data_IF_873972738569
#
_entry.id   IF_873972738569
#
_cell.length_a   1.000
_cell.length_b   1.000
_cell.length_c   1.000
_cell.angle_alpha   90.00
_cell.angle_beta   90.00
_cell.angle_gamma   90.00
#
_symmetry.space_group_name_H-M   'P 1'
#
loop_
_entity.id
_entity.type
_entity.pdbx_description
1 polymer ?
#
# COMPACT_ATOMS: atom_id res chain seq x y z
N UNK A 1 5.48 11.02 -11.36
CA UNK A 1 5.20 9.30 -11.32
C UNK A 1 4.09 9.58 -10.33
N UNK A 2 3.87 9.95 -9.04
CA UNK A 2 2.76 10.41 -8.40
C UNK A 2 1.23 10.77 -8.64
N UNK A 3 1.47 12.04 -9.62
CA UNK A 3 0.59 12.58 -10.53
C UNK A 3 -0.49 11.32 -11.41
N UNK A 4 0.08 10.24 -12.06
CA UNK A 4 -0.15 9.51 -13.09
C UNK A 4 -1.11 8.08 -11.25
N UNK A 5 -0.41 7.90 -11.29
CA UNK A 5 -0.93 6.84 -10.18
C UNK A 5 -1.80 7.61 -9.29
N UNK A 6 -2.06 8.85 -9.00
CA UNK A 6 -3.36 9.34 -8.07
C UNK A 6 -4.61 9.80 -9.14
N UNK A 7 -4.31 9.72 -10.48
CA UNK A 7 -5.74 10.11 -11.35
C UNK A 7 -5.78 9.04 -11.81
N UNK A 8 -5.20 7.91 -12.25
CA UNK A 8 -5.72 6.51 -12.43
C UNK A 8 -6.19 5.98 -11.03
N UNK A 9 -5.79 6.25 -9.51
CA UNK A 9 -6.59 5.73 -8.53
C UNK A 9 -7.76 6.47 -8.18
N UNK A 10 -7.77 7.86 -8.75
CA UNK A 10 -9.45 8.19 -8.52
C UNK A 10 -10.31 7.67 -9.44
N UNK A 11 -9.49 7.30 -10.84
CA UNK A 11 -10.51 6.75 -11.56
C UNK A 11 -11.18 5.17 -11.09
N UNK A 12 -10.13 4.76 -10.83
CA UNK A 12 -10.41 3.56 -9.74
C UNK A 12 -11.49 3.03 -8.65
N UNK A 13 -11.01 3.84 -7.70
CA UNK A 13 -11.46 3.86 -6.21
C UNK A 13 -13.10 3.67 -6.59
N UNK A 14 -13.96 4.32 -6.96
CA UNK A 14 -15.42 3.98 -7.50
C UNK A 14 -15.74 2.89 -8.01
N UNK A 15 -14.87 2.39 -8.35
CA UNK A 15 -15.32 0.72 -8.90
C UNK A 15 -14.87 0.01 -8.34
N UNK A 16 -14.28 0.01 -6.90
CA UNK A 16 -13.71 -0.95 -5.74
C UNK A 16 -14.08 -0.81 -4.70
N UNK A 17 -14.96 0.36 -4.61
CA UNK A 17 -15.71 0.89 -3.15
C UNK A 17 -16.61 1.74 -3.68
N UNK A 18 -17.93 1.17 -3.07
CA UNK A 18 -19.29 1.94 -3.45
C UNK A 18 -19.08 2.24 -2.01
N UNK A 19 -18.87 3.74 -2.17
CA UNK A 19 -19.07 4.66 -0.76
C UNK A 19 -20.55 5.01 -0.34
N UNK A 20 -21.59 4.52 -1.37
CA UNK A 20 -23.30 4.92 -1.38
C UNK A 20 -23.89 3.83 0.02
N UNK A 21 -23.16 2.55 -0.22
CA UNK A 21 -23.65 1.59 0.26
C UNK A 21 -22.91 0.94 1.64
N UNK A 22 -21.85 2.14 2.44
CA UNK A 22 -21.06 2.05 3.31
C UNK A 22 -22.07 1.42 4.39
N UNK A 23 -21.66 0.34 5.39
CA UNK A 23 -22.26 -0.12 6.47
C UNK A 23 -22.58 1.04 7.76
N UNK A 24 -23.85 1.07 8.32
CA UNK A 24 -23.53 1.47 9.46
C UNK A 24 -22.87 1.40 10.86
N UNK A 25 -22.41 0.18 10.25
CA UNK A 25 -21.18 0.00 11.27
C UNK A 25 -19.88 0.56 11.11
N UNK A 26 -19.44 0.90 12.15
CA UNK A 26 -18.09 1.11 12.43
C UNK A 26 -17.43 0.50 13.41
N UNK A 27 -15.90 0.06 13.26
CA UNK A 27 -14.96 -0.37 13.90
C UNK A 27 -13.78 0.46 14.02
N UNK A 28 -13.27 0.67 15.62
CA UNK A 28 -12.52 0.95 16.05
C UNK A 28 -11.00 0.22 15.57
N UNK A 29 -10.31 1.38 14.11
CA UNK A 29 -9.01 0.84 13.93
C UNK A 29 -7.98 1.40 14.20
N UNK A 30 -7.04 0.10 14.32
CA UNK A 30 -5.21 0.68 14.40
C UNK A 30 -4.53 0.91 13.26
N UNK A 31 -4.38 2.12 12.67
CA UNK A 31 -3.78 2.18 11.22
C UNK A 31 -2.89 1.44 11.20
N UNK A 32 -1.53 1.51 12.15
CA UNK A 32 -0.36 0.81 12.35
C UNK A 32 0.03 -0.46 13.32
N UNK A 33 -0.79 -1.04 12.70
CA UNK A 33 -0.88 -2.64 13.48
C UNK A 33 0.41 -3.25 13.01
N UNK A 34 1.68 -2.84 13.19
CA UNK A 34 2.52 -3.85 12.94
C UNK A 34 3.17 -4.74 14.09
N UNK A 35 4.04 -5.38 13.73
CA UNK A 35 4.72 -6.18 15.24
C UNK A 35 4.94 -5.42 15.78
N UNK A 36 5.83 -3.79 16.06
CA UNK A 36 6.74 -3.44 16.76
C UNK A 36 5.33 -2.80 17.52
N UNK A 37 4.24 -2.25 17.42
CA UNK A 37 3.05 -2.24 18.10
C UNK A 37 2.32 -3.42 18.63
N UNK A 38 2.78 -4.40 18.88
CA UNK A 38 2.22 -5.66 19.51
C UNK A 38 2.95 -6.52 20.35
N UNK A 39 2.61 -6.22 22.05
CA UNK A 39 3.66 -6.51 22.96
C UNK A 39 2.99 -8.40 23.19
N UNK A 40 4.05 -9.34 23.30
CA UNK A 40 3.85 -10.58 23.51
C UNK A 40 4.78 -11.07 24.74
N UNK A 41 4.36 -12.18 25.07
CA UNK A 41 5.26 -12.74 26.27
C UNK A 41 6.79 -13.99 24.60
N UNK A 42 7.33 -14.20 25.51
CA UNK A 42 8.11 -15.36 24.95
C UNK A 42 7.75 -16.42 24.63
N UNK A 43 6.52 -16.89 24.97
CA UNK A 43 5.65 -17.70 24.01
C UNK A 43 4.12 -17.61 23.09
N UNK A 44 4.58 -15.88 22.21
CA UNK A 44 3.81 -15.40 21.69
C UNK A 44 2.61 -14.89 22.05
N UNK A 45 1.59 -15.36 22.95
CA UNK A 45 0.59 -14.51 23.74
C UNK A 45 0.72 -12.77 23.61
N UNK A 46 -0.39 -12.52 23.23
CA UNK A 46 -0.35 -10.96 23.22
C UNK A 46 -0.72 -10.39 24.48
N UNK A 47 -0.05 -9.83 25.02
CA UNK A 47 -0.15 -9.37 26.32
C UNK A 47 -0.34 -8.05 26.10
N UNK A 48 -1.08 -6.56 25.28
CA UNK A 48 -1.18 -5.70 24.70
C UNK A 48 -0.58 -5.00 23.31
N UNK A 49 -1.53 -4.29 22.87
CA UNK A 49 -1.87 -3.03 21.73
C UNK A 49 -1.08 -1.47 22.06
N UNK A 50 0.34 -1.18 21.93
CA UNK A 50 0.30 0.30 21.75
C UNK A 50 0.21 1.14 20.51
N UNK A 51 0.55 2.38 20.82
CA UNK A 51 0.87 3.43 19.85
C UNK A 51 -0.55 3.88 19.49
N UNK A 52 -1.32 3.73 19.85
CA UNK A 52 -2.89 4.50 19.36
C UNK A 52 -3.44 5.45 19.05
N UNK A 53 -2.43 6.75 18.74
CA UNK A 53 -2.30 8.34 18.41
C UNK A 53 -3.10 8.54 17.71
N UNK A 54 -3.39 7.38 16.42
CA UNK A 54 -3.79 7.64 15.05
C UNK A 54 -4.68 6.65 15.09
N UNK A 55 -5.47 5.82 15.96
CA UNK A 55 -6.73 5.21 15.61
C UNK A 55 -8.21 5.79 15.25
N UNK A 56 -8.86 5.50 14.44
CA UNK A 56 -10.50 6.18 13.88
C UNK A 56 -11.34 4.80 13.98
N UNK A 57 -12.28 5.24 14.25
CA UNK A 57 -13.46 4.69 13.70
C UNK A 57 -13.97 4.88 12.40
N UNK A 58 -13.58 3.25 11.76
CA UNK A 58 -13.85 3.17 10.12
C UNK A 58 -15.04 2.74 10.35
N UNK A 59 -15.57 2.51 8.80
CA UNK A 59 -17.00 1.81 8.37
C UNK A 59 -15.85 0.28 8.01
N UNK A 60 -17.00 -0.50 8.82
CA UNK A 60 -16.64 -2.12 8.63
C UNK A 60 -16.03 -2.80 7.04
N UNK A 61 -16.33 -1.96 6.05
CA UNK A 61 -16.04 -2.22 5.18
C UNK A 61 -14.81 -2.37 4.42
N UNK A 62 -14.37 -0.98 5.34
CA UNK A 62 -13.05 -0.28 5.03
C UNK A 62 -11.96 -1.20 6.11
N UNK A 63 -12.39 -1.61 6.78
CA UNK A 63 -11.63 -2.93 8.07
C UNK A 63 -10.51 -3.98 7.30
N UNK A 64 -9.53 -3.83 6.96
CA UNK A 64 -8.94 -4.82 6.08
C UNK A 64 -7.84 -5.10 7.52
N UNK A 65 -7.56 -6.37 7.09
CA UNK A 65 -6.27 -7.43 7.81
C UNK A 65 -4.80 -6.24 8.02
N UNK A 66 -4.10 -5.82 9.03
CA UNK A 66 -2.97 -5.01 8.94
C UNK A 66 -2.20 -5.36 7.57
N UNK A 67 -1.27 -4.44 7.54
CA UNK A 67 -0.59 -4.10 6.11
C UNK A 67 0.32 -5.11 5.75
N UNK A 68 1.22 -5.41 6.92
CA UNK A 68 2.29 -6.72 6.72
C UNK A 68 1.77 -8.14 6.18
N UNK A 69 0.39 -8.55 6.86
CA UNK A 69 -0.53 -9.61 6.86
C UNK A 69 -0.76 -9.50 4.93
N UNK A 70 -1.79 -8.50 4.51
CA UNK A 70 -1.84 -8.19 2.88
C UNK A 70 -0.51 -8.26 2.38
N UNK A 71 0.96 -8.05 2.75
CA UNK A 71 2.29 -7.95 2.07
C UNK A 71 2.24 -6.25 1.77
N UNK A 72 1.43 -5.56 2.03
CA UNK A 72 1.35 -3.89 1.32
C UNK A 72 2.57 -2.92 2.55
N UNK A 73 2.97 -4.02 3.33
CA UNK A 73 4.06 -2.92 4.26
C UNK A 73 5.85 -3.34 3.67
N UNK A 74 5.67 -2.04 3.68
CA UNK A 74 7.36 -1.68 2.85
C UNK A 74 8.71 -2.07 4.01
N UNK A 75 7.95 -1.99 5.15
CA UNK A 75 8.86 -2.27 6.51
C UNK A 75 9.15 -3.43 6.26
N UNK A 76 7.81 -4.32 6.20
CA UNK A 76 8.18 -5.95 6.51
C UNK A 76 9.34 -6.53 5.60
N UNK A 77 8.87 -5.91 4.28
CA UNK A 77 10.06 -6.56 3.08
C UNK A 77 11.15 -6.92 3.48
N UNK A 78 11.77 -5.99 4.98
CA UNK A 78 13.36 -5.89 5.16
C UNK A 78 13.12 -7.46 5.92
N UNK A 79 12.44 -7.65 7.10
CA UNK A 79 12.28 -8.30 8.19
C UNK A 79 12.27 -10.09 7.65
N UNK A 80 13.50 -10.84 7.88
CA UNK A 80 13.93 -11.80 7.61
C UNK A 80 12.94 -12.79 7.96
N UNK A 81 12.15 -12.86 7.06
CA UNK A 81 10.65 -14.13 7.71
C UNK A 81 10.91 -15.52 6.60
N UNK A 82 11.74 -15.12 5.98
CA UNK A 82 12.19 -16.40 4.83
C UNK A 82 10.69 -16.92 3.98
N UNK A 83 9.72 -16.20 4.36
CA UNK A 83 8.67 -15.91 3.82
C UNK A 83 8.08 -15.67 2.37
N UNK A 84 7.99 -15.93 1.28
CA UNK A 84 7.58 -15.00 0.12
C UNK A 84 6.31 -14.15 0.39
N UNK A 85 6.15 -12.88 -0.17
CA UNK A 85 5.46 -12.03 0.51
C UNK A 85 4.30 -12.40 -0.38
N UNK A 86 3.67 -13.19 -1.52
CA UNK A 86 2.44 -14.04 -1.81
C UNK A 86 2.22 -14.97 -0.86
N UNK A 87 2.61 -15.59 -0.23
CA UNK A 87 2.47 -16.79 0.78
C UNK A 87 1.71 -16.02 2.42
N UNK A 88 2.29 -14.72 2.62
CA UNK A 88 1.56 -14.45 4.18
C UNK A 88 0.57 -14.16 4.24
N UNK A 89 -0.81 -13.79 3.52
CA UNK A 89 -1.51 -13.63 3.55
C UNK A 89 -2.65 -15.55 3.17
N UNK A 90 -2.26 -15.96 2.19
CA UNK A 90 -2.79 -17.84 2.06
C UNK A 90 -2.57 -18.16 3.62
N UNK A 91 -1.06 -18.35 4.01
CA UNK A 91 -1.02 -18.83 5.65
C UNK A 91 -1.67 -18.65 6.34
N UNK A 92 -2.06 -16.86 6.34
CA UNK A 92 -2.87 -16.53 7.79
C UNK A 92 -4.29 -16.63 7.78
N UNK A 93 -5.01 -16.77 6.19
CA UNK A 93 -5.83 -17.17 5.96
C UNK A 93 -6.54 -18.76 6.46
N UNK A 94 -4.74 -19.78 6.23
CA UNK A 94 -5.00 -21.08 6.88
C UNK A 94 -5.31 -21.06 8.33
N UNK A 95 -4.54 -20.36 8.99
CA UNK A 95 -4.92 -20.61 10.39
C UNK A 95 -6.03 -19.75 10.97
N UNK A 96 -6.84 -18.66 10.34
CA UNK A 96 -7.88 -18.02 10.75
C UNK A 96 -8.75 -19.13 10.58
N UNK A 97 -8.92 -19.84 9.68
CA UNK A 97 -9.92 -20.64 9.37
C UNK A 97 -10.17 -21.89 10.33
N UNK A 98 -8.68 -22.21 10.41
CA UNK A 98 -9.06 -23.61 11.49
C UNK A 98 -9.15 -23.02 12.81
N UNK A 99 -8.62 -21.46 13.17
CA UNK A 99 -8.89 -20.45 14.51
C UNK A 99 -10.87 -20.59 14.45
N UNK A 100 -11.44 -20.55 13.60
CA UNK A 100 -13.19 -20.22 13.29
C UNK A 100 -13.69 -21.16 13.89
N UNK A 101 -13.16 -22.76 14.48
CA UNK A 101 -13.77 -23.68 15.02
C UNK A 101 -13.62 -23.72 16.69
N UNK A 102 -13.11 -22.43 17.45
CA UNK A 102 -12.59 -22.51 18.53
C UNK A 102 -13.25 -20.67 19.30
N UNK A 103 -13.04 -20.00 17.93
CA UNK A 103 -13.11 -18.42 18.43
C UNK A 103 -14.18 -18.05 17.92
N UNK A 104 -15.20 -17.84 18.19
CA UNK A 104 -16.55 -16.75 17.37
C UNK A 104 -15.60 -15.15 16.90
N UNK A 105 -14.70 -14.54 17.69
CA UNK A 105 -13.90 -13.63 16.84
C UNK A 105 -13.33 -13.80 16.11
N UNK A 106 -12.20 -14.80 15.36
CA UNK A 106 -12.11 -15.81 13.98
C UNK A 106 -12.99 -15.71 13.16
N UNK A 107 -14.27 -16.32 13.80
CA UNK A 107 -15.43 -16.52 12.84
C UNK A 107 -16.17 -14.91 12.36
N UNK A 108 -16.32 -14.35 12.94
CA UNK A 108 -16.65 -12.73 12.68
C UNK A 108 -15.53 -12.25 12.17
N UNK A 109 -14.10 -11.93 11.69
CA UNK A 109 -12.98 -11.44 11.16
C UNK A 109 -13.64 -12.02 9.83
N UNK A 110 -13.55 -13.76 9.77
CA UNK A 110 -13.63 -14.20 8.61
C UNK A 110 -14.39 -14.20 7.29
N UNK A 111 -15.91 -13.66 8.53
CA UNK A 111 -17.21 -13.19 7.76
C UNK A 111 -16.80 -11.48 7.42
N UNK A 112 -16.23 -11.02 7.95
CA UNK A 112 -16.62 -9.51 7.82
C UNK A 112 -15.33 -8.84 6.73
N UNK A 113 -14.26 -10.33 6.90
CA UNK A 113 -13.31 -9.68 5.27
C UNK A 113 -13.49 -10.20 4.64
N UNK A 114 -14.88 -11.31 4.37
CA UNK A 114 -15.81 -11.97 3.25
C UNK A 114 -14.40 -12.96 2.89
N UNK A 115 -14.05 -13.89 3.42
CA UNK A 115 -13.31 -15.25 3.00
C UNK A 115 -14.00 -16.30 2.97
N UNK A 116 -15.45 -16.17 2.64
CA UNK A 116 -16.29 -17.39 2.71
C UNK A 116 -16.10 -17.60 1.28
N UNK A 117 -15.65 -19.03 1.21
CA UNK A 117 -15.64 -20.03 -0.64
C UNK A 117 -17.03 -20.02 -1.56
N UNK A 118 -18.29 -19.95 -0.41
CA UNK A 118 -19.39 -19.84 -0.73
C UNK A 118 -20.62 -18.34 -0.56
N UNK A 119 -20.15 -18.08 -1.41
CA UNK A 119 -20.66 -16.12 -1.20
C UNK A 119 -22.30 -16.48 -2.17
N UNK A 120 -23.48 -16.40 -1.94
CA UNK A 120 -24.24 -16.22 -2.82
C UNK A 120 -24.55 -15.49 -3.96
N UNK A 121 -24.27 -15.51 -5.50
CA UNK A 121 -24.17 -14.82 -6.35
C UNK A 121 -24.56 -13.43 -6.88
N UNK A 122 -25.07 -12.66 -5.69
CA UNK A 122 -26.00 -11.50 -5.55
C UNK A 122 -24.55 -9.94 -4.98
N UNK A 123 -23.55 -11.02 -4.20
CA UNK A 123 -22.79 -9.99 -3.67
C UNK A 123 -21.21 -9.76 -3.92
N UNK A 124 -21.05 -10.03 -4.88
CA UNK A 124 -19.93 -10.09 -6.09
C UNK A 124 -18.72 -8.76 -5.58
N UNK A 125 -18.95 -7.28 -5.29
CA UNK A 125 -18.89 -6.59 -5.18
C UNK A 125 -17.72 -5.95 -4.41
N UNK A 126 -17.14 -6.89 -2.94
CA UNK A 126 -16.49 -6.49 -2.01
C UNK A 126 -14.96 -7.87 -2.26
N UNK A 127 -13.90 -7.38 -2.43
CA UNK A 127 -13.02 -8.56 -2.74
C UNK A 127 -12.39 -7.40 -2.15
N UNK A 128 -11.08 -8.22 -0.80
CA UNK A 128 -10.81 -7.58 0.33
C UNK A 128 -9.36 -7.56 -0.40
N UNK A 129 -8.86 -8.27 -1.34
CA UNK A 129 -7.72 -7.83 -1.72
C UNK A 129 -7.70 -7.07 -2.94
N UNK A 130 -9.31 -6.34 -3.61
CA UNK A 130 -8.84 -5.08 -4.42
C UNK A 130 -8.92 -3.88 -3.58
N UNK A 131 -9.56 -3.62 -1.99
CA UNK A 131 -9.59 -2.90 -1.04
C UNK A 131 -8.26 -2.53 -0.31
N UNK A 132 -8.06 -3.79 0.04
CA UNK A 132 -6.21 -3.41 1.11
C UNK A 132 -5.12 -2.44 0.48
N UNK A 133 -5.19 -2.76 -0.72
CA UNK A 133 -3.60 -1.94 -1.56
C UNK A 133 -4.40 -0.33 -1.34
N UNK A 134 -6.07 -0.14 -1.04
CA UNK A 134 -6.55 1.45 -1.41
C UNK A 134 -6.39 1.78 -0.05
N UNK A 135 -6.76 0.93 1.09
CA UNK A 135 -6.74 1.30 2.61
C UNK A 135 -5.41 1.57 2.95
N UNK A 136 -4.40 0.84 2.12
CA UNK A 136 -3.08 0.96 2.73
C UNK A 136 -2.36 2.22 2.41
N UNK A 137 -2.75 3.05 1.54
CA UNK A 137 -2.43 4.26 0.75
C UNK A 137 -3.56 5.36 1.60
N UNK A 138 -4.45 5.16 2.05
CA UNK A 138 -5.25 6.05 2.89
C UNK A 138 -4.72 5.90 4.09
N UNK A 139 -3.97 4.85 4.60
CA UNK A 139 -3.67 5.33 6.03
C UNK A 139 -2.11 5.76 5.82
N UNK A 140 -1.44 5.24 4.92
CA UNK A 140 0.02 5.77 4.83
C UNK A 140 0.07 6.42 2.87
N UNK A 141 -0.22 7.46 2.89
CA UNK A 141 -0.08 8.52 1.95
C UNK A 141 1.34 8.19 1.54
N UNK A 142 2.15 8.74 2.05
CA UNK A 142 3.72 8.09 1.74
C UNK A 142 3.93 7.01 0.99
N UNK A 143 3.19 5.95 1.18
CA UNK A 143 3.00 4.41 0.65
C UNK A 143 2.55 4.34 -1.15
N UNK A 144 2.09 5.35 -1.73
CA UNK A 144 1.32 5.46 -2.90
C UNK A 144 2.17 5.29 -3.89
N UNK A 145 3.47 5.50 -4.02
CA UNK A 145 4.00 4.88 -5.12
C UNK A 145 4.42 3.12 -5.72
N UNK A 146 4.66 2.95 -4.04
CA UNK A 146 5.05 1.41 -4.05
C UNK A 146 3.98 0.56 -3.83
N UNK A 147 2.91 0.76 -3.14
CA UNK A 147 1.63 -0.17 -3.15
C UNK A 147 0.98 0.31 -4.46
N UNK A 148 0.58 1.23 -5.23
CA UNK A 148 0.29 1.19 -6.48
C UNK A 148 0.95 0.36 -7.41
N UNK A 149 2.12 0.26 -8.06
CA UNK A 149 2.82 -0.22 -8.78
C UNK A 149 3.50 -1.41 -8.48
N UNK A 150 3.10 -1.52 -6.83
CA UNK A 150 2.84 -3.38 -6.95
C UNK A 150 2.12 -4.08 -6.77
N UNK A 151 0.87 -3.47 -6.70
CA UNK A 151 -0.76 -4.01 -6.72
C UNK A 151 -1.73 -3.70 -7.27
N UNK A 152 -1.41 -2.06 -7.41
CA UNK A 152 -3.02 -1.82 -8.10
C UNK A 152 -2.44 -2.02 -10.03
N UNK A 153 -1.67 -1.44 -10.38
CA UNK A 153 -1.04 -1.36 -11.80
C UNK A 153 -0.93 -2.55 -12.28
N UNK A 154 -0.50 -3.59 -11.68
CA UNK A 154 -0.51 -4.66 -12.51
C UNK A 154 -1.80 -5.61 -13.15
N UNK A 155 -3.02 -5.02 -11.83
CA UNK A 155 -4.21 -5.26 -11.86
C UNK A 155 -5.22 -4.51 -12.82
N UNK A 156 -4.49 -3.26 -13.55
CA UNK A 156 -5.08 -2.46 -14.28
C UNK A 156 -4.45 -2.93 -15.79
N UNK A 157 -3.29 -2.60 -15.84
CA UNK A 157 -2.80 -2.74 -16.84
C UNK A 157 -2.11 -4.01 -17.50
N UNK A 158 -1.91 -5.16 -16.35
CA UNK A 158 -1.59 -6.28 -16.52
C UNK A 158 -0.08 -5.98 -15.81
N UNK A 159 0.26 -7.32 -15.99
CA UNK A 159 1.60 -8.03 -15.11
C UNK A 159 2.82 -7.61 -16.16
N UNK A 160 2.76 -7.90 -17.17
CA UNK A 160 3.73 -7.34 -18.10
C UNK A 160 4.01 -6.34 -18.74
N UNK A 161 2.97 -5.25 -17.77
CA UNK A 161 2.78 -3.61 -18.54
C UNK A 161 4.43 -2.75 -18.02
N UNK A 162 4.57 -2.32 -19.25
CA UNK A 162 5.89 -1.75 -19.02
C UNK A 162 5.50 0.02 -18.27
N UNK A 163 5.32 0.32 -17.25
CA UNK A 163 5.16 1.72 -16.41
C UNK A 163 5.74 2.99 -17.49
N UNK A 164 6.49 3.10 -18.03
CA UNK A 164 7.31 4.05 -18.70
C UNK A 164 6.24 4.14 -19.85
N UNK A 165 5.98 3.60 -20.82
CA UNK A 165 5.06 3.49 -21.76
C UNK A 165 4.03 4.25 -21.37
N UNK A 166 3.18 3.32 -20.52
CA UNK A 166 2.13 3.28 -19.69
C UNK A 166 1.76 5.17 -19.50
N UNK A 167 3.09 5.53 -18.71
CA UNK A 167 2.91 7.16 -18.14
C UNK A 167 2.97 7.83 -19.08
N UNK A 168 3.70 7.27 -20.28
CA UNK A 168 4.41 8.55 -21.42
C UNK A 168 3.10 8.62 -22.62
N UNK A 169 2.56 7.51 -22.93
CA UNK A 169 1.13 7.90 -23.07
C UNK A 169 0.03 8.15 -22.60
N UNK A 170 -0.15 8.25 -21.20
CA UNK A 170 -0.77 9.02 -20.27
C UNK A 170 -0.39 10.69 -20.49
N UNK A 171 0.81 10.88 -20.46
CA UNK A 171 0.90 12.55 -20.61
C UNK A 171 0.92 12.87 -21.86
N UNK A 172 0.85 11.85 -23.18
CA UNK A 172 0.39 12.34 -24.43
C UNK A 172 -0.46 12.65 -24.99
N UNK A 173 -1.44 12.27 -23.99
CA UNK A 173 -3.05 12.24 -24.60
C UNK A 173 -3.26 14.22 -23.95
N UNK A 174 -3.88 14.58 -24.69
CA UNK A 174 -4.31 16.20 -24.65
C UNK A 174 -5.21 16.36 -23.78
N UNK A 175 -6.24 15.29 -23.04
CA UNK A 175 -6.77 15.41 -21.76
C UNK A 175 -5.94 15.63 -20.57
N UNK A 176 -4.54 15.22 -20.70
CA UNK A 176 -3.90 15.57 -19.55
C UNK A 176 -3.07 16.36 -19.56
N UNK A 177 -3.01 17.33 -20.64
CA UNK A 177 -2.24 18.29 -20.59
C UNK A 177 -1.73 19.35 -19.73
N UNK A 178 -3.05 19.79 -18.77
CA UNK A 178 -3.26 20.34 -18.04
C UNK A 178 -2.33 20.07 -16.72
N UNK A 179 -2.08 18.32 -16.66
CA UNK A 179 -1.00 17.41 -15.34
C UNK A 179 0.32 18.09 -15.68
N UNK A 180 0.23 17.92 -17.19
CA UNK A 180 1.62 17.39 -17.59
C UNK A 180 2.28 19.11 -17.03
N UNK A 181 1.58 20.59 -17.69
CA UNK A 181 1.94 21.47 -16.89
C UNK A 181 1.85 21.85 -15.44
N UNK A 182 0.89 21.07 -14.60
CA UNK A 182 1.15 21.41 -13.69
C UNK A 182 2.71 20.72 -13.01
N UNK A 183 3.26 19.81 -13.46
CA UNK A 183 4.12 18.82 -13.45
C UNK A 183 5.61 19.46 -13.60
N UNK A 184 5.45 20.49 -14.77
CA UNK A 184 6.71 21.08 -14.76
C UNK A 184 6.88 22.49 -14.27
N UNK A 185 5.70 23.05 -13.69
CA UNK A 185 5.48 24.33 -12.70
C UNK A 185 5.96 23.31 -11.35
N UNK A 186 6.08 22.41 -10.66
CA UNK A 186 6.15 21.45 -9.55
C UNK A 186 7.91 21.35 -9.77
N UNK A 187 8.33 21.11 -10.71
CA UNK A 187 9.63 20.76 -10.84
C UNK A 187 10.43 21.68 -10.99
N UNK A 188 10.21 22.81 -11.66
CA UNK A 188 10.97 24.38 -11.60
C UNK A 188 10.80 24.72 -9.84
N UNK A 189 9.22 24.39 -9.37
CA UNK A 189 9.87 25.13 -7.93
C UNK A 189 10.42 24.04 -7.22
N UNK A 190 10.58 23.15 -7.05
CA UNK A 190 11.43 22.19 -6.79
C UNK A 190 12.94 22.51 -7.05
N UNK A 191 13.38 22.57 -8.28
CA UNK A 191 15.14 23.60 -8.67
C UNK A 191 14.78 24.57 -7.28
N UNK A 192 13.84 25.87 -7.86
CA UNK A 192 14.35 26.46 -7.59
C UNK A 192 14.68 26.51 -5.69
N UNK A 193 13.37 25.81 -5.15
CA UNK A 193 13.88 25.47 -3.51
C UNK A 193 15.21 25.04 -3.10
N UNK A 194 15.30 23.76 -4.39
CA UNK A 194 16.80 23.27 -3.86
C UNK A 194 18.07 24.59 -3.52
N UNK A 195 18.23 24.76 -5.12
CA UNK A 195 18.93 25.78 -5.41
C UNK A 195 18.98 26.99 -4.17
N UNK A 196 18.01 27.64 -3.35
CA UNK A 196 17.59 28.66 -2.34
C UNK A 196 18.11 27.32 -1.00
N UNK A 197 18.01 26.46 -0.81
CA UNK A 197 18.48 25.31 0.45
C UNK A 197 20.17 25.16 -0.01
N UNK A 198 20.60 25.00 -0.76
CA UNK A 198 22.03 25.10 -1.48
C UNK A 198 22.67 26.51 -1.03
N UNK A 199 22.17 27.20 -1.56
CA UNK A 199 22.28 28.98 -1.50
C UNK A 199 23.04 28.92 0.16
N UNK A 200 21.74 28.57 1.01
CA UNK A 200 21.57 29.22 2.41
C UNK A 200 22.46 27.96 3.47
N UNK A 201 23.15 26.44 2.56
CA UNK A 201 23.78 25.73 3.84
C UNK A 201 22.44 24.98 4.41
N UNK A 202 21.59 24.96 4.44
CA UNK A 202 20.24 24.33 4.58
C UNK A 202 20.13 22.90 3.89
N UNK A 203 20.76 23.05 2.62
CA UNK A 203 19.92 21.72 2.05
C UNK A 203 21.28 20.25 3.11
N UNK A 204 20.36 19.37 3.68
CA UNK A 204 21.09 18.17 4.17
C UNK A 204 20.96 17.12 3.26
N UNK A 205 22.07 16.40 2.50
CA UNK A 205 22.17 15.44 2.04
C UNK A 205 21.51 14.24 2.95
N UNK A 206 20.65 13.45 1.97
CA UNK A 206 20.15 12.31 2.60
C UNK A 206 21.06 11.15 2.16
N UNK A 207 21.72 10.82 3.35
CA UNK A 207 22.71 9.95 3.69
C UNK A 207 22.62 8.34 2.87
N UNK A 208 21.10 8.06 2.94
CA UNK A 208 21.14 6.66 1.99
C UNK A 208 20.69 7.07 1.05
N UNK A 209 20.91 8.43 -0.16
CA UNK A 209 20.52 8.61 -1.58
C UNK A 209 22.31 8.70 -1.68
N UNK A 210 23.04 9.05 -0.83
CA UNK A 210 24.41 8.65 -1.05
C UNK A 210 24.57 7.35 -1.24
N UNK A 211 24.24 6.73 0.04
CA UNK A 211 24.81 4.81 -0.30
C UNK A 211 23.81 4.42 -1.65
N UNK A 212 23.31 4.84 -2.00
CA UNK A 212 22.36 4.29 -3.29
C UNK A 212 23.17 4.68 -4.32
N UNK A 213 23.08 5.94 -4.76
CA UNK A 213 23.90 6.43 -5.53
C UNK A 213 25.86 5.73 -5.94
N UNK A 214 26.25 5.49 -4.80
CA UNK A 214 27.48 4.65 -4.38
C UNK A 214 27.18 2.85 -4.90
N UNK A 215 26.26 2.62 -4.48
CA UNK A 215 25.82 1.09 -4.71
C UNK A 215 25.64 1.47 -6.65
N UNK A 216 24.92 2.19 -7.07
CA UNK A 216 24.51 2.34 -8.12
C UNK A 216 26.01 2.49 -8.90
N UNK A 217 26.80 3.27 -8.75
CA UNK A 217 28.32 3.48 -9.24
C UNK A 217 28.86 2.63 -9.04
N UNK A 218 28.70 1.83 -8.21
CA UNK A 218 29.86 0.53 -8.27
C UNK A 218 29.32 -0.41 -8.66
N UNK A 219 27.67 -0.63 -9.25
CA UNK A 219 27.35 -1.54 -9.80
C UNK A 219 27.10 -1.56 -11.22
N UNK A 220 27.71 -0.35 -11.88
CA UNK A 220 27.62 0.21 -13.36
C UNK A 220 28.06 -0.72 -14.13
N UNK A 221 29.58 -1.69 -13.69
CA UNK A 221 30.19 -2.44 -14.69
C UNK A 221 28.88 -3.97 -14.83
N UNK A 222 28.23 -4.07 -13.64
CA UNK A 222 27.32 -5.44 -14.10
C UNK A 222 26.33 -4.96 -15.26
N UNK A 223 25.56 -3.90 -15.12
CA UNK A 223 24.83 -3.51 -16.27
C UNK A 223 25.72 -3.31 -17.95
N UNK A 224 27.07 -3.48 -17.73
CA UNK A 224 27.73 -3.38 -19.39
C UNK A 224 28.65 -4.24 -19.62
N UNK A 225 27.89 -6.08 -18.81
CA UNK A 225 29.06 -7.15 -19.25
C UNK A 225 28.17 -7.77 -19.88
N UNK A 226 27.89 -8.45 -21.02
CA UNK A 226 27.31 -8.84 -22.37
C UNK A 226 26.24 -8.78 -22.76
#
# INVERSE_FOLDING_TARGET
>A
MELFALDSLFKDIPKRINFQNLNEKYVLAHPDLRCGNIIVTSDLHILGIIDWEFTSAIPLQLFTPPSWIMGHDPSTLRIITGIHRGNIFPEFCGVLKDMCHTSIACTQLWHDWGLEDERPQQDYTYDIKQVSPLMQILRQPGSLIEVYYSSIFPKLFGPEACKDTVRSEFFADDKNRELLEQVEVQMKNSERYTDHLRKHNLLVEDERIQLIQEFLEKTKFLVKGD
#
